data_IF_396557502670
#
_entry.id   IF_396557502670
#
_cell.length_a   1.000
_cell.length_b   1.000
_cell.length_c   1.000
_cell.angle_alpha   90.00
_cell.angle_beta   90.00
_cell.angle_gamma   90.00
#
_symmetry.space_group_name_H-M   'P 1'
#
loop_
_entity.id
_entity.type
_entity.pdbx_description
1 polymer ?
#
# COMPACT_ATOMS: atom_id res chain seq x y z
N UNK A 1 12.47 3.85 -18.54
CA UNK A 1 11.51 4.47 -18.08
C UNK A 1 10.45 5.15 -18.07
N UNK A 2 8.75 4.65 -17.52
CA UNK A 2 8.62 5.92 -18.29
C UNK A 2 8.54 7.45 -17.69
N UNK A 3 8.60 7.71 -17.81
CA UNK A 3 8.61 9.41 -17.22
C UNK A 3 7.70 10.61 -17.77
N UNK A 4 7.06 11.65 -16.57
CA UNK A 4 6.20 12.99 -16.50
C UNK A 4 5.28 12.18 -17.52
N UNK A 5 4.41 12.99 -18.12
CA UNK A 5 3.15 12.98 -19.20
C UNK A 5 3.25 11.34 -20.02
N UNK A 6 3.23 10.31 -19.87
CA UNK A 6 2.93 9.68 -21.01
C UNK A 6 2.19 8.77 -20.72
N UNK A 7 1.36 8.09 -21.96
CA UNK A 7 0.26 7.58 -22.38
C UNK A 7 0.45 5.82 -21.29
N UNK A 8 -0.86 5.10 -21.00
CA UNK A 8 -0.53 3.76 -20.43
C UNK A 8 -0.71 3.07 -21.63
N UNK A 9 0.55 2.28 -21.36
CA UNK A 9 0.42 0.70 -22.08
C UNK A 9 -0.81 -0.11 -22.32
N UNK A 10 -1.59 0.30 -21.08
CA UNK A 10 -3.01 -0.64 -21.10
C UNK A 10 -3.91 -0.08 -20.13
N UNK A 11 -5.11 0.26 -20.88
CA UNK A 11 -6.20 0.55 -19.52
C UNK A 11 -7.22 -0.61 -19.54
N UNK A 12 -7.82 -1.07 -18.46
CA UNK A 12 -9.03 -1.96 -18.04
C UNK A 12 -10.17 -1.09 -17.55
N UNK A 13 -10.99 -0.54 -19.00
CA UNK A 13 -12.04 0.40 -18.26
C UNK A 13 -13.16 -0.20 -19.03
N UNK A 14 -14.84 0.09 -18.35
CA UNK A 14 -15.92 -0.09 -19.40
C UNK A 14 -16.88 -1.11 -18.65
N UNK A 15 -17.66 -1.23 -18.54
CA UNK A 15 -18.95 -2.14 -18.06
C UNK A 15 -18.47 -3.31 -18.19
N UNK A 16 -17.92 -3.96 -19.13
CA UNK A 16 -17.19 -5.48 -19.17
C UNK A 16 -16.45 -6.00 -18.09
N UNK A 17 -15.81 -5.03 -17.64
CA UNK A 17 -14.59 -5.45 -17.11
C UNK A 17 -15.05 -5.09 -15.35
N UNK A 18 -16.30 -4.76 -14.93
CA UNK A 18 -17.03 -4.51 -13.78
C UNK A 18 -16.52 -4.03 -12.47
N UNK A 19 -15.34 -3.62 -12.88
CA UNK A 19 -14.75 -2.37 -11.99
C UNK A 19 -15.63 -0.84 -11.65
N UNK A 20 -15.58 -1.08 -10.55
CA UNK A 20 -16.10 0.56 -9.71
C UNK A 20 -15.68 1.49 -9.98
N UNK A 21 -16.45 2.30 -9.22
CA UNK A 21 -15.48 3.49 -8.65
C UNK A 21 -14.41 4.03 -7.61
N UNK A 22 -14.28 2.82 -6.67
CA UNK A 22 -13.90 2.42 -5.76
C UNK A 22 -12.78 1.44 -5.62
N UNK A 23 -11.56 1.78 -6.53
CA UNK A 23 -11.03 0.20 -6.45
C UNK A 23 -9.82 0.95 -5.53
N UNK A 24 -9.30 0.00 -4.62
CA UNK A 24 -8.05 0.57 -3.46
C UNK A 24 -7.56 0.41 -3.85
N UNK A 25 -7.17 -1.41 -3.47
CA UNK A 25 -6.03 -2.44 -3.90
C UNK A 25 -5.85 -3.22 -5.13
N UNK A 26 -4.90 -3.50 -5.49
CA UNK A 26 -4.24 -4.42 -6.41
C UNK A 26 -3.23 -4.93 -6.15
N UNK A 27 -3.20 -6.64 -6.13
CA UNK A 27 -2.11 -7.42 -6.13
C UNK A 27 -2.07 -7.94 -7.40
N UNK A 28 -0.56 -7.98 -7.87
CA UNK A 28 -0.15 -9.05 -9.04
C UNK A 28 0.42 -10.29 -8.54
N UNK A 29 0.00 -11.76 -9.12
CA UNK A 29 0.46 -13.01 -8.92
C UNK A 29 1.39 -13.19 -10.50
N UNK A 30 2.46 -13.17 -10.50
CA UNK A 30 3.36 -13.79 -11.25
C UNK A 30 3.81 -14.90 -12.01
N UNK A 31 3.38 -15.85 -10.94
CA UNK A 31 2.93 -17.31 -11.25
C UNK A 31 2.18 -17.54 -12.28
N UNK A 32 1.13 -16.96 -12.13
CA UNK A 32 -0.07 -17.32 -13.20
C UNK A 32 -0.77 -15.90 -14.49
N UNK A 33 0.11 -14.82 -13.72
CA UNK A 33 0.16 -13.41 -14.76
C UNK A 33 -1.45 -12.87 -14.55
N UNK A 34 -1.58 -12.82 -13.05
CA UNK A 34 -3.14 -12.40 -12.88
C UNK A 34 -2.96 -11.42 -12.06
N UNK A 35 -3.89 -10.36 -12.35
CA UNK A 35 -3.79 -9.03 -11.23
C UNK A 35 -5.86 -9.30 -10.56
N UNK A 36 -5.31 -9.51 -9.08
CA UNK A 36 -6.69 -9.17 -8.28
C UNK A 36 -6.77 -8.08 -7.57
N UNK A 37 -8.22 -7.66 -8.33
CA UNK A 37 -8.48 -6.51 -7.54
C UNK A 37 -9.77 -6.31 -6.75
N UNK A 38 -10.16 -5.64 -5.61
CA UNK A 38 -11.14 -5.88 -4.44
C UNK A 38 -11.71 -4.80 -5.45
N UNK A 39 -13.18 -4.64 -5.30
CA UNK A 39 -14.26 -4.29 -6.05
C UNK A 39 -15.21 -3.61 -4.82
N UNK A 40 -15.30 -2.75 -3.97
CA UNK A 40 -15.68 -2.47 -2.86
C UNK A 40 -17.29 -1.82 -2.73
N UNK A 41 -17.46 -1.78 -3.90
CA UNK A 41 -19.39 -1.27 -4.15
C UNK A 41 -20.15 -2.48 -4.74
N UNK A 42 -19.24 -3.61 -5.08
CA UNK A 42 -19.60 -4.33 -5.55
C UNK A 42 -19.38 -5.70 -4.69
N UNK A 43 -19.09 -5.77 -3.70
CA UNK A 43 -18.37 -6.55 -2.47
C UNK A 43 -17.87 -7.97 -3.33
N UNK A 44 -17.00 -7.63 -3.73
CA UNK A 44 -16.40 -8.70 -5.12
C UNK A 44 -15.18 -8.35 -5.24
N UNK A 45 -14.16 -9.32 -5.45
CA UNK A 45 -13.02 -9.64 -5.85
C UNK A 45 -13.00 -10.02 -7.33
N UNK A 46 -12.20 -9.39 -7.99
CA UNK A 46 -12.45 -9.24 -9.50
C UNK A 46 -10.89 -9.90 -9.49
N UNK A 47 -10.53 -10.75 -10.64
CA UNK A 47 -9.09 -11.65 -11.44
C UNK A 47 -9.14 -11.26 -12.82
N UNK A 48 -8.33 -10.62 -13.25
CA UNK A 48 -7.92 -10.33 -15.01
C UNK A 48 -6.79 -11.13 -14.96
N UNK A 49 -6.50 -11.39 -16.27
CA UNK A 49 -4.93 -11.56 -17.04
C UNK A 49 -4.19 -10.49 -16.75
N UNK A 50 -3.24 -10.59 -16.45
CA UNK A 50 -2.03 -8.81 -16.58
C UNK A 50 -2.28 -8.46 -17.81
N UNK A 51 -2.44 -9.10 -18.63
CA UNK A 51 -2.41 -8.66 -20.29
C UNK A 51 -4.12 -8.12 -20.56
N UNK A 52 -5.07 -7.76 -19.73
CA UNK A 52 -5.81 -7.36 -20.07
C UNK A 52 -6.32 -6.43 -20.49
N UNK A 53 -7.18 -5.47 -20.96
CA UNK A 53 -7.26 -3.92 -21.85
C UNK A 53 -8.34 -3.69 -22.00
N UNK A 54 -8.77 -2.61 -22.17
CA UNK A 54 -10.23 -2.22 -22.64
C UNK A 54 -11.71 -2.97 -21.52
N UNK A 55 -12.78 -3.16 -22.31
CA UNK A 55 -13.82 -3.20 -21.82
C UNK A 55 -13.59 -5.03 -21.69
N UNK A 56 -12.36 -5.74 -21.06
CA UNK A 56 -12.29 -7.20 -21.16
C UNK A 56 -12.49 -7.06 -19.53
N UNK A 57 -13.62 -8.30 -19.69
CA UNK A 57 -14.03 -9.19 -18.19
C UNK A 57 -13.33 -9.97 -17.45
N UNK A 58 -13.37 -9.91 -15.89
CA UNK A 58 -12.58 -10.38 -15.49
C UNK A 58 -12.41 -12.22 -16.08
N UNK A 59 -11.60 -12.84 -15.24
CA UNK A 59 -11.46 -14.03 -15.53
C UNK A 59 -11.84 -14.94 -14.52
N UNK A 60 -11.41 -14.15 -12.93
CA UNK A 60 -12.68 -14.82 -12.16
C UNK A 60 -13.47 -13.78 -11.31
N UNK A 61 -14.60 -14.04 -10.64
CA UNK A 61 -15.30 -12.90 -9.52
C UNK A 61 -15.62 -13.39 -9.08
N UNK A 62 -15.32 -13.44 -7.32
CA UNK A 62 -15.59 -13.61 -6.12
C UNK A 62 -16.79 -12.93 -5.51
N UNK A 63 -18.16 -13.04 -5.53
CA UNK A 63 -19.01 -12.52 -5.51
C UNK A 63 -20.21 -13.60 -5.11
N UNK A 64 -20.97 -13.22 -4.00
CA UNK A 64 -21.92 -13.88 -3.71
C UNK A 64 -22.77 -13.60 -1.86
N UNK A 65 -23.46 -14.56 -1.59
CA UNK A 65 -23.87 -14.37 -0.50
C UNK A 65 -22.86 -15.17 0.69
N UNK A 66 -22.34 -16.41 -0.19
CA UNK A 66 -21.75 -17.35 0.74
C UNK A 66 -20.55 -16.56 1.22
N UNK A 67 -19.66 -15.42 -0.04
CA UNK A 67 -18.07 -15.24 0.16
C UNK A 67 -18.37 -14.24 1.51
N UNK A 68 -19.35 -14.06 1.89
CA UNK A 68 -19.83 -12.65 3.31
C UNK A 68 -19.01 -11.58 3.05
N UNK A 69 -18.34 -11.23 1.98
CA UNK A 69 -17.70 -9.61 1.74
C UNK A 69 -18.70 -8.55 1.79
N UNK A 70 -18.03 -8.06 2.59
CA UNK A 70 -18.42 -6.74 2.92
C UNK A 70 -17.81 -5.56 2.42
N UNK A 71 -17.43 -4.52 1.86
CA UNK A 71 -16.48 -3.32 0.88
C UNK A 71 -14.85 -3.73 1.24
N UNK A 72 -14.91 -4.68 0.01
CA UNK A 72 -13.51 -5.50 0.35
C UNK A 72 -12.63 -4.05 0.15
N UNK A 73 -11.51 -3.91 0.58
CA UNK A 73 -10.95 -2.50 0.20
C UNK A 73 -9.07 -2.62 0.21
N UNK A 74 -8.49 -3.69 0.89
CA UNK A 74 -7.18 -4.33 0.22
C UNK A 74 -7.25 -5.61 0.19
N UNK A 75 -6.10 -5.97 -0.99
CA UNK A 75 -5.93 -7.45 -1.05
C UNK A 75 -4.91 -7.60 -1.23
N UNK A 76 -3.91 -8.83 -0.43
CA UNK A 76 -2.98 -9.68 -0.86
C UNK A 76 -2.48 -11.05 -0.60
N UNK A 77 -1.73 -11.22 -1.66
CA UNK A 77 -1.52 -13.12 -2.01
C UNK A 77 -0.24 -13.80 -1.18
N UNK A 78 -0.60 -14.70 -0.41
CA UNK A 78 0.23 -15.78 -0.24
C UNK A 78 0.44 -16.53 -1.81
N UNK A 79 1.46 -16.39 -2.21
CA UNK A 79 1.41 -17.81 -3.15
C UNK A 79 2.03 -18.62 -2.62
N UNK A 80 2.93 -18.94 -1.90
CA UNK A 80 3.32 -20.44 -1.10
C UNK A 80 2.07 -21.09 -0.40
N UNK A 81 0.99 -20.37 -0.10
CA UNK A 81 -0.02 -21.23 0.47
C UNK A 81 -1.22 -20.91 -0.18
N UNK A 82 -1.06 -20.66 -1.25
CA UNK A 82 -2.32 -20.43 -2.55
C UNK A 82 -3.79 -19.65 -1.98
N UNK A 83 -3.28 -18.50 -1.63
CA UNK A 83 -4.76 -17.87 -0.40
C UNK A 83 -4.78 -16.42 -1.41
N UNK A 84 -5.92 -15.69 -1.49
CA UNK A 84 -5.99 -14.36 -1.12
C UNK A 84 -6.30 -13.86 0.05
N UNK A 85 -5.95 -13.02 0.45
CA UNK A 85 -6.21 -12.22 2.00
C UNK A 85 -6.55 -11.18 1.62
N UNK A 86 -8.39 -10.56 2.23
CA UNK A 86 -8.80 -9.65 1.84
C UNK A 86 -9.00 -8.55 2.91
N UNK A 87 -8.92 -7.03 3.29
CA UNK A 87 -9.50 -6.45 4.36
C UNK A 87 -10.64 -6.01 4.35
N UNK A 88 -11.54 -5.82 4.46
CA UNK A 88 -12.60 -5.00 4.79
C UNK A 88 -12.53 -3.82 5.75
N UNK A 89 -12.79 -2.77 4.79
CA UNK A 89 -12.79 -1.36 5.62
C UNK A 89 -13.88 -1.46 6.51
N UNK A 90 -15.16 -1.80 5.97
CA UNK A 90 -16.80 -1.27 7.01
C UNK A 90 -17.11 -2.80 8.08
N UNK A 91 -16.90 -3.57 7.35
CA UNK A 91 -16.80 -5.24 7.92
C UNK A 91 -16.03 -5.24 9.16
N UNK A 92 -14.54 -4.58 9.07
CA UNK A 92 -13.74 -4.66 10.26
C UNK A 92 -13.19 -5.94 10.44
N UNK A 93 -13.09 -6.83 8.93
CA UNK A 93 -12.36 -7.91 9.33
C UNK A 93 -12.12 -8.26 7.84
N UNK A 94 -10.82 -9.18 7.82
CA UNK A 94 -9.98 -10.52 6.96
C UNK A 94 -10.75 -11.33 6.85
N UNK A 95 -11.05 -11.57 5.42
CA UNK A 95 -11.14 -12.35 4.58
C UNK A 95 -10.00 -13.45 4.31
N UNK A 96 -10.26 -14.84 4.24
CA UNK A 96 -9.15 -15.12 3.24
C UNK A 96 -9.71 -16.51 2.34
N UNK A 97 -9.54 -16.16 0.89
CA UNK A 97 -10.02 -17.04 0.36
C UNK A 97 -8.93 -17.69 -0.18
N UNK A 98 -9.24 -19.64 -1.17
CA UNK A 98 -8.26 -19.95 -2.14
C UNK A 98 -7.86 -18.67 -3.09
N UNK A 99 -6.73 -19.14 -3.66
CA UNK A 99 -5.87 -18.19 -4.48
C UNK A 99 -7.12 -18.37 -5.86
N UNK A 100 -7.62 -20.04 -6.52
CA UNK A 100 -7.97 -20.37 -7.62
C UNK A 100 -9.39 -20.02 -7.03
N UNK A 101 -9.98 -19.08 -5.76
CA UNK A 101 -11.55 -19.18 -6.09
C UNK A 101 -12.12 -18.32 -6.88
N UNK A 102 -13.68 -19.15 -7.57
CA UNK A 102 -13.95 -18.06 -8.26
C UNK A 102 -16.08 -18.57 -8.21
N UNK A 103 -16.84 -17.32 -8.42
CA UNK A 103 -18.38 -17.40 -7.59
C UNK A 103 -18.61 -16.88 -6.21
N UNK A 104 -19.64 -17.75 -6.05
CA UNK A 104 -20.19 -17.67 -4.24
C UNK A 104 -19.59 -18.30 -3.55
N UNK A 105 -18.33 -18.45 -3.04
CA UNK A 105 -17.79 -19.58 -2.63
C UNK A 105 -17.38 -19.02 -1.04
N UNK A 106 -17.32 -19.78 -0.12
CA UNK A 106 -17.12 -19.53 1.59
C UNK A 106 -15.73 -18.45 1.24
N UNK A 107 -15.20 -17.98 2.89
CA UNK A 107 -14.09 -17.92 3.06
C UNK A 107 -13.42 -19.08 3.23
N UNK A 108 -11.94 -19.01 3.56
CA UNK A 108 -11.16 -20.44 3.86
C UNK A 108 -11.21 -20.02 5.88
N UNK A 109 -11.21 -18.75 6.21
CA UNK A 109 -11.00 -17.94 7.29
C UNK A 109 -11.85 -16.55 7.06
N UNK A 110 -12.45 -16.57 8.27
CA UNK A 110 -12.29 -15.23 8.65
C UNK A 110 -12.08 -14.33 9.89
N UNK A 111 -11.40 -13.41 10.02
CA UNK A 111 -10.76 -12.89 10.66
C UNK A 111 -11.63 -11.31 11.53
N UNK A 112 -12.53 -11.11 12.92
CA UNK A 112 -13.19 -10.93 12.93
C UNK A 112 -13.96 -10.74 14.53
N UNK A 113 -14.06 -9.55 15.09
CA UNK A 113 -14.57 -9.67 16.21
C UNK A 113 -13.74 -8.24 17.78
N UNK A 114 -14.06 -8.75 18.31
CA UNK A 114 -13.79 -7.25 19.46
C UNK A 114 -12.72 -7.51 19.91
N UNK A 115 -12.55 -8.55 19.80
CA UNK A 115 -10.48 -8.95 20.50
C UNK A 115 -9.59 -9.02 19.30
N UNK A 116 -10.01 -8.81 17.79
CA UNK A 116 -9.21 -8.67 16.98
C UNK A 116 -8.54 -7.00 17.12
N UNK A 117 -9.33 -6.38 17.67
CA UNK A 117 -9.18 -4.84 17.55
C UNK A 117 -9.31 -4.18 16.06
N UNK A 118 -9.48 -5.14 15.07
CA UNK A 118 -9.98 -4.14 13.72
C UNK A 118 -11.22 -3.41 13.68
N UNK A 119 -10.13 -1.77 13.08
CA UNK A 119 -10.77 -0.65 13.33
C UNK A 119 -11.43 -0.73 11.76
N UNK A 120 -10.89 0.69 11.22
CA UNK A 120 -11.17 0.72 9.52
C UNK A 120 -9.91 0.29 8.96
N UNK A 121 -10.14 -1.21 8.54
CA UNK A 121 -8.74 -1.79 7.89
C UNK A 121 -8.91 -1.48 6.62
N UNK A 122 -7.50 -0.80 5.91
CA UNK A 122 -7.42 -0.75 4.87
C UNK A 122 -6.29 -1.31 3.87
N UNK A 123 -5.26 -1.40 4.62
CA UNK A 123 -4.28 -2.29 4.26
C UNK A 123 -4.03 -3.61 4.82
N UNK A 124 -3.35 -4.72 3.93
CA UNK A 124 -3.48 -5.83 4.57
C UNK A 124 -2.06 -6.12 3.68
N UNK A 125 -0.73 -7.04 4.27
CA UNK A 125 -0.19 -7.35 3.87
C UNK A 125 0.66 -9.04 4.85
N UNK A 126 0.70 -9.54 3.46
CA UNK A 126 1.25 -11.09 4.23
C UNK A 126 2.59 -11.28 3.95
N UNK A 127 3.48 -12.35 4.88
CA UNK A 127 4.74 -12.77 4.61
C UNK A 127 4.48 -14.10 5.00
N UNK A 128 4.49 -15.22 4.26
CA UNK A 128 4.49 -16.46 4.64
C UNK A 128 5.83 -16.95 4.89
N UNK A 129 7.55 -16.50 5.16
CA UNK A 129 8.59 -17.07 5.33
C UNK A 129 8.45 -16.85 7.21
N UNK A 130 7.96 -15.95 7.26
CA UNK A 130 7.21 -15.79 9.17
C UNK A 130 5.95 -16.53 9.84
N UNK A 131 5.10 -16.68 8.51
CA UNK A 131 3.76 -17.00 8.70
C UNK A 131 3.22 -16.03 9.30
N UNK A 132 3.01 -14.67 9.34
CA UNK A 132 2.20 -13.47 9.84
C UNK A 132 1.73 -12.80 8.68
N UNK A 133 0.71 -12.29 9.19
CA UNK A 133 0.00 -11.07 8.26
C UNK A 133 -0.04 -9.77 9.20
N UNK A 134 0.36 -8.84 8.24
CA UNK A 134 0.05 -7.21 8.89
C UNK A 134 -1.29 -6.49 8.22
N UNK A 135 -2.14 -5.89 9.33
CA UNK A 135 -3.09 -5.19 8.99
C UNK A 135 -3.16 -3.60 9.29
N UNK A 136 -3.36 -2.81 8.38
CA UNK A 136 -3.23 -1.72 8.67
C UNK A 136 -4.61 -1.09 8.72
N UNK A 137 -4.95 -0.87 10.58
CA UNK A 137 -5.84 0.09 10.95
C UNK A 137 -6.06 1.66 11.25
N UNK A 138 -6.56 1.24 12.58
CA UNK A 138 -6.92 3.11 12.47
C UNK A 138 -5.58 3.48 13.73
N UNK A 139 -4.63 4.29 12.89
CA UNK A 139 -3.38 4.87 13.84
C UNK A 139 -2.26 3.55 14.30
N UNK A 140 -2.55 2.22 13.33
CA UNK A 140 -1.85 1.09 14.27
C UNK A 140 -1.72 0.40 12.34
N UNK A 141 -0.70 -0.37 13.24
CA UNK A 141 -0.06 -1.85 12.63
C UNK A 141 -0.95 -2.80 13.37
N UNK A 142 -1.56 -3.54 13.15
CA UNK A 142 -1.77 -5.14 13.76
C UNK A 142 -1.18 -5.78 13.38
N UNK A 143 -0.63 -7.00 14.13
CA UNK A 143 0.42 -8.50 13.50
C UNK A 143 -0.58 -9.74 14.05
N UNK A 144 -0.77 -10.20 13.03
CA UNK A 144 -1.60 -11.59 13.36
C UNK A 144 -0.82 -12.86 13.01
N UNK A 145 -0.68 -13.81 13.15
CA UNK A 145 -0.70 -14.83 12.48
C UNK A 145 -1.58 -15.41 11.10
N UNK A 146 -1.04 -15.55 10.30
CA UNK A 146 -1.75 -15.91 8.92
C UNK A 146 -2.47 -16.54 9.03
N UNK A 147 -2.79 -18.12 9.60
CA UNK A 147 -3.54 -18.75 9.96
C UNK A 147 -4.75 -18.36 10.64
N UNK A 148 -4.76 -17.39 11.42
CA UNK A 148 -5.57 -16.78 12.71
C UNK A 148 -7.24 -16.65 11.87
N UNK A 149 -8.36 -17.12 13.01
CA UNK A 149 -9.38 -17.20 12.32
C UNK A 149 -10.37 -17.26 13.56
N UNK A 150 -11.65 -16.26 12.94
CA UNK A 150 -12.70 -15.66 14.72
C UNK A 150 -12.10 -14.64 15.09
N UNK A 151 -12.21 -14.29 16.36
CA UNK A 151 -12.07 -13.72 17.71
C UNK A 151 -10.55 -13.86 18.27
N UNK A 152 -9.96 -13.49 17.95
CA UNK A 152 -8.40 -13.37 18.60
C UNK A 152 -7.70 -12.25 18.63
N UNK A 153 -6.84 -11.92 19.73
CA UNK A 153 -6.26 -10.64 19.42
C UNK A 153 -5.28 -11.17 18.86
N UNK A 154 -4.78 -9.12 18.38
CA UNK A 154 -3.29 -10.01 17.43
C UNK A 154 -2.01 -9.96 18.73
N UNK A 155 -1.25 -10.45 18.16
CA UNK A 155 -0.12 -10.61 18.36
C UNK A 155 0.91 -9.53 18.96
N UNK A 156 1.11 -8.41 18.07
CA UNK A 156 1.50 -7.05 18.56
C UNK A 156 0.81 -6.15 17.84
N UNK A 157 0.69 -5.01 18.46
CA UNK A 157 0.48 -3.45 17.73
C UNK A 157 1.42 -2.47 17.59
N UNK A 158 1.68 -2.07 16.44
CA UNK A 158 2.83 -0.65 16.43
C UNK A 158 1.84 0.23 16.61
N UNK A 159 1.49 0.94 17.50
CA UNK A 159 0.87 2.00 17.95
C UNK A 159 1.44 3.74 18.40
N UNK A 160 1.01 4.48 18.31
CA UNK A 160 1.76 5.76 19.74
C UNK A 160 2.53 6.69 18.51
N UNK A 161 3.08 7.97 19.43
CA UNK A 161 3.20 9.32 18.32
C UNK A 161 4.58 9.12 17.91
N UNK A 162 5.44 8.20 18.42
CA UNK A 162 6.90 7.83 17.95
C UNK A 162 6.84 6.89 16.29
N UNK A 163 5.76 6.03 16.00
CA UNK A 163 5.34 5.43 15.07
C UNK A 163 5.36 6.35 13.56
N UNK A 164 4.93 7.60 13.80
CA UNK A 164 4.28 8.85 13.01
C UNK A 164 3.30 8.30 11.89
N UNK A 165 2.32 7.04 12.47
CA UNK A 165 1.44 6.09 12.07
C UNK A 165 0.19 7.49 12.27
N UNK A 166 -0.45 8.16 11.61
CA UNK A 166 -1.53 9.00 11.92
C UNK A 166 -2.75 8.65 11.71
N UNK A 167 -3.85 9.04 11.41
CA UNK A 167 -5.03 8.93 11.05
C UNK A 167 -5.42 7.36 9.79
N UNK A 168 -4.45 7.69 8.54
CA UNK A 168 -4.60 7.27 7.49
C UNK A 168 -3.36 6.53 6.89
N UNK A 169 -3.06 5.23 7.58
CA UNK A 169 -2.87 4.20 7.44
C UNK A 169 -3.34 3.59 6.12
N UNK A 170 -2.36 3.38 5.37
CA UNK A 170 -3.33 2.70 3.94
C UNK A 170 -2.76 1.35 3.20
N UNK A 171 -1.87 1.10 2.46
CA UNK A 171 -1.08 0.07 1.80
C UNK A 171 -0.25 -0.61 2.46
N UNK A 172 -0.24 -1.98 3.10
CA UNK A 172 1.23 -2.28 3.15
C UNK A 172 1.59 -3.06 2.41
N UNK A 173 3.14 -3.39 2.36
CA UNK A 173 3.50 -4.75 1.96
C UNK A 173 4.51 -5.38 2.78
N UNK A 174 4.94 -6.72 2.60
CA UNK A 174 5.52 -7.43 3.90
C UNK A 174 7.22 -8.07 2.47
N UNK A 175 8.21 -8.04 3.22
CA UNK A 175 9.48 -8.67 2.85
C UNK A 175 9.88 -9.21 4.06
N UNK A 176 10.48 -10.33 4.14
CA UNK A 176 11.53 -10.85 5.01
C UNK A 176 11.38 -10.46 5.96
N UNK A 177 10.32 -10.51 6.77
CA UNK A 177 9.79 -9.91 8.28
C UNK A 177 9.90 -8.83 8.22
N UNK A 178 10.03 -7.84 6.97
CA UNK A 178 9.78 -6.02 7.23
C UNK A 178 8.34 -5.70 7.23
N UNK A 179 7.76 -4.64 7.35
CA UNK A 179 6.47 -4.01 7.19
C UNK A 179 6.63 -2.87 6.26
N UNK A 180 6.30 -2.51 5.21
CA UNK A 180 6.37 -1.31 4.28
C UNK A 180 4.71 -0.57 4.64
N UNK A 181 5.05 0.25 5.27
CA UNK A 181 3.32 1.16 4.71
C UNK A 181 3.80 2.49 4.70
N UNK A 182 2.41 2.57 3.30
CA UNK A 182 2.28 3.95 3.22
C UNK A 182 1.57 5.01 4.17
N UNK A 183 1.87 5.74 4.68
CA UNK A 183 1.17 6.41 5.60
C UNK A 183 0.93 8.15 4.95
N UNK A 184 -0.22 8.47 5.31
CA UNK A 184 -0.63 9.65 5.52
C UNK A 184 -1.39 10.45 6.72
N UNK A 185 -1.41 11.18 6.77
CA UNK A 185 -1.60 12.04 7.71
C UNK A 185 -2.53 13.51 7.41
N UNK A 186 -3.83 13.59 7.76
CA UNK A 186 -4.73 14.83 8.13
C UNK A 186 -5.04 15.55 6.91
N UNK A 187 -4.04 15.64 5.76
CA UNK A 187 -4.09 16.43 4.68
C UNK A 187 -5.78 16.55 3.74
N UNK A 188 -5.86 15.34 3.62
CA UNK A 188 -7.22 14.63 2.95
C UNK A 188 -8.45 15.29 3.44
N UNK A 189 -8.64 14.83 5.14
CA UNK A 189 -10.23 15.24 5.72
C UNK A 189 -10.22 17.06 5.31
N UNK A 190 -9.12 18.01 5.81
CA UNK A 190 -9.03 19.40 5.61
C UNK A 190 -9.44 19.54 4.05
N UNK A 191 -8.96 19.47 2.50
CA UNK A 191 -8.83 19.62 1.75
C UNK A 191 -10.36 18.88 1.17
N UNK A 192 -10.65 17.82 1.46
CA UNK A 192 -12.06 17.08 0.69
C UNK A 192 -13.40 17.26 1.59
N UNK A 193 -13.38 17.67 3.08
CA UNK A 193 -14.54 18.40 3.85
C UNK A 193 -15.08 19.36 3.43
N UNK A 194 -13.79 20.62 2.94
CA UNK A 194 -14.43 21.87 3.25
C UNK A 194 -14.84 22.35 1.39
N UNK A 195 -14.17 21.09 0.34
CA UNK A 195 -14.77 21.28 -0.94
C UNK A 195 -15.97 20.93 -1.02
N UNK A 196 -16.62 19.86 -0.43
CA UNK A 196 -18.00 19.08 -0.36
C UNK A 196 -18.91 19.79 0.24
N UNK A 197 -18.66 20.85 1.38
CA UNK A 197 -19.51 21.75 1.89
C UNK A 197 -19.83 23.00 1.74
N UNK A 198 -19.17 23.54 0.92
CA UNK A 198 -19.02 25.05 0.78
C UNK A 198 -18.65 25.46 -1.26
N UNK A 199 -18.41 24.28 -2.02
CA UNK A 199 -18.13 24.73 -3.26
C UNK A 199 -16.38 25.48 -3.47
N UNK A 200 -15.96 26.33 -2.13
CA UNK A 200 -14.42 26.93 -1.98
C UNK A 200 -12.99 25.82 -1.77
N UNK A 201 -12.51 26.32 -3.04
CA UNK A 201 -11.33 24.98 -3.18
C UNK A 201 -10.01 25.85 -1.86
N UNK A 202 -10.43 25.31 -0.53
CA UNK A 202 -8.85 25.34 0.13
C UNK A 202 -7.67 25.29 -0.49
N UNK A 203 -7.42 26.63 -0.25
CA UNK A 203 -5.49 26.74 -1.21
C UNK A 203 -4.66 25.87 -0.57
N UNK A 204 -3.92 25.11 -1.10
CA UNK A 204 -3.51 24.32 -0.61
C UNK A 204 -2.15 24.85 0.03
N UNK A 205 -1.98 24.60 1.15
CA UNK A 205 -0.62 25.82 1.64
C UNK A 205 0.14 26.13 1.15
N UNK A 206 0.69 27.50 0.98
CA UNK A 206 1.66 28.18 0.28
C UNK A 206 3.01 26.96 0.60
N UNK A 207 3.17 26.39 1.48
CA UNK A 207 4.48 25.41 1.82
C UNK A 207 4.12 24.12 2.38
N UNK A 208 3.25 23.44 1.72
CA UNK A 208 3.20 22.26 2.28
C UNK A 208 3.85 21.51 2.49
N UNK A 209 5.07 21.72 2.99
CA UNK A 209 6.07 20.81 3.17
C UNK A 209 6.54 21.28 4.66
N UNK A 210 6.10 22.14 5.10
CA UNK A 210 6.24 22.30 6.98
C UNK A 210 5.05 22.22 7.23
N UNK A 211 3.89 21.27 7.06
CA UNK A 211 3.07 20.08 7.56
C UNK A 211 4.11 19.00 8.03
N UNK A 212 4.21 19.14 9.63
CA UNK A 212 4.53 17.89 10.09
C UNK A 212 3.93 16.53 10.41
N UNK A 213 2.52 16.65 9.75
CA UNK A 213 1.72 15.46 9.02
C UNK A 213 1.62 15.03 7.69
N UNK A 214 2.80 16.05 6.94
CA UNK A 214 3.25 14.81 5.75
C UNK A 214 3.12 13.51 5.49
N UNK A 215 2.49 12.81 4.75
CA UNK A 215 2.61 11.44 4.46
C UNK A 215 3.68 10.64 4.29
N UNK A 216 4.73 9.45 4.39
CA UNK A 216 5.30 8.57 4.06
C UNK A 216 5.10 7.41 3.53
N UNK A 217 6.69 6.40 3.70
CA UNK A 217 6.85 5.58 3.53
C UNK A 217 7.32 5.20 4.63
N UNK A 218 6.73 4.53 5.44
CA UNK A 218 7.55 3.97 6.89
C UNK A 218 7.94 2.57 6.84
N UNK A 219 8.75 1.59 7.14
CA UNK A 219 9.63 0.51 7.34
C UNK A 219 9.58 -0.21 9.14
N UNK A 220 8.74 -1.07 9.10
CA UNK A 220 8.99 -1.68 10.58
C UNK A 220 9.59 -3.05 10.48
N UNK A 221 10.55 -3.61 11.58
CA UNK A 221 10.38 -5.08 11.93
C UNK A 221 8.71 -5.88 12.05
N UNK A 222 8.66 -6.76 11.22
CA UNK A 222 7.25 -7.53 12.27
C UNK A 222 7.18 -8.21 13.32
N UNK A 223 8.58 -8.38 14.46
CA UNK A 223 8.72 -8.00 15.74
C UNK A 223 8.49 -6.86 16.65
N UNK A 224 8.10 -5.67 15.78
CA UNK A 224 8.05 -4.44 16.60
C UNK A 224 6.84 -4.59 17.25
N UNK A 225 6.87 -3.60 18.05
CA UNK A 225 5.24 -3.31 18.75
C UNK A 225 5.16 -2.12 19.89
N UNK A 226 4.33 -1.47 20.33
CA UNK A 226 3.79 -0.27 20.86
C UNK A 226 4.29 1.05 19.54
N UNK A 227 5.17 1.45 21.05
CA UNK A 227 5.70 3.04 20.48
C UNK A 227 6.72 2.98 19.89
N UNK A 228 7.25 2.05 18.85
CA UNK A 228 7.81 1.94 17.89
C UNK A 228 8.40 2.81 16.98
N UNK A 229 9.45 3.54 16.89
CA UNK A 229 9.57 4.20 15.57
C UNK A 229 9.89 3.47 14.33
N UNK A 230 9.66 4.10 12.72
CA UNK A 230 10.69 3.35 12.17
C UNK A 230 11.55 2.73 12.08
N UNK A 231 12.30 1.81 11.49
CA UNK A 231 13.50 1.76 11.17
C UNK A 231 14.01 3.05 9.67
N UNK A 232 13.27 3.00 9.15
CA UNK A 232 13.40 3.55 7.83
C UNK A 232 12.15 3.96 7.50
N UNK A 233 12.48 5.89 7.10
CA UNK A 233 11.37 6.77 6.88
C UNK A 233 11.66 7.37 4.97
N UNK A 234 11.02 7.46 4.73
CA UNK A 234 11.11 8.02 3.33
C UNK A 234 9.53 8.81 3.33
N UNK A 235 10.27 10.43 3.19
CA UNK A 235 9.31 11.32 3.18
C UNK A 235 9.97 12.30 3.56
N UNK A 236 9.04 14.13 3.57
CA UNK A 236 9.60 15.56 3.47
C UNK A 236 9.68 15.80 2.33
N UNK A 237 10.17 16.97 2.24
CA UNK A 237 10.15 18.11 1.21
C UNK A 237 10.96 17.37 -0.31
N UNK A 238 12.17 16.70 0.03
CA UNK A 238 12.65 16.27 -1.56
C UNK A 238 12.22 14.74 -1.75
N UNK A 239 10.97 14.46 -1.17
CA UNK A 239 10.63 13.17 -1.34
C UNK A 239 9.51 13.16 -2.58
N UNK A 240 8.62 14.45 -2.40
CA UNK A 240 7.63 14.81 -2.97
C UNK A 240 6.66 14.36 -2.81
N UNK A 241 6.58 13.44 -1.71
CA UNK A 241 5.24 12.81 -1.38
C UNK A 241 4.30 13.91 -0.45
N UNK A 242 3.12 13.62 -0.48
CA UNK A 242 2.13 14.42 0.17
C UNK A 242 1.32 13.39 0.73
N UNK A 243 0.48 13.08 0.46
CA UNK A 243 -0.67 11.60 0.40
C UNK A 243 -0.30 10.38 -0.05
N UNK A 244 0.78 9.55 -0.19
CA UNK A 244 0.98 8.28 -0.21
C UNK A 244 -0.54 7.29 0.20
N UNK A 245 -1.03 6.82 -1.34
CA UNK A 245 -2.18 5.91 -0.91
C UNK A 245 -1.74 4.53 -1.01
N UNK A 246 -0.83 4.21 -2.10
CA UNK A 246 -0.59 3.30 -2.74
C UNK A 246 1.13 2.99 -2.65
N UNK A 247 1.43 1.33 -2.36
CA UNK A 247 2.77 1.33 -2.40
C UNK A 247 2.74 -0.20 -3.17
N UNK A 248 3.61 -0.32 -3.84
CA UNK A 248 4.57 -1.76 -4.24
C UNK A 248 6.02 -1.88 -4.15
N UNK A 249 6.92 -3.03 -4.06
CA UNK A 249 7.70 -3.26 -3.67
C UNK A 249 8.48 -4.48 -4.66
N UNK A 250 9.41 -3.62 -5.13
CA UNK A 250 10.92 -4.42 -5.83
C UNK A 250 11.95 -4.91 -5.01
N UNK A 251 12.02 -5.78 -4.14
CA UNK A 251 13.23 -6.03 -3.77
C UNK A 251 14.63 -6.63 -4.06
N UNK A 252 14.44 -6.69 -5.77
CA UNK A 252 15.44 -7.40 -6.31
C UNK A 252 15.91 -6.13 -7.14
N UNK A 253 15.68 -5.27 -7.40
CA UNK A 253 16.38 -3.97 -7.82
C UNK A 253 16.25 -3.06 -6.68
N UNK A 254 15.86 -2.77 -5.65
CA UNK A 254 15.89 -2.31 -4.35
C UNK A 254 15.13 -0.80 -4.34
N UNK A 255 14.27 -1.37 -5.57
CA UNK A 255 12.83 0.05 -5.68
C UNK A 255 11.34 -0.03 -4.85
N UNK A 256 10.86 1.04 -4.54
CA UNK A 256 9.91 1.52 -3.99
C UNK A 256 8.86 2.34 -5.07
N UNK A 257 7.74 1.39 -5.53
CA UNK A 257 6.94 2.47 -5.90
C UNK A 257 5.38 2.59 -5.24
N UNK A 258 5.16 4.46 -5.14
CA UNK A 258 4.32 4.98 -4.43
C UNK A 258 3.06 5.61 -5.43
N UNK A 259 2.02 5.70 -5.07
CA UNK A 259 0.95 6.45 -5.86
C UNK A 259 0.76 7.22 -4.96
N UNK A 260 0.58 8.93 -4.88
CA UNK A 260 0.63 10.06 -4.46
C UNK A 260 -0.77 10.09 -4.95
N UNK A 261 -2.08 10.59 -4.16
CA UNK A 261 -3.08 11.07 -4.32
C UNK A 261 -3.60 12.51 -4.97
N UNK A 262 -2.69 13.17 -3.89
CA UNK A 262 -2.71 14.73 -4.16
C UNK A 262 -1.73 15.21 -5.12
N UNK A 263 -0.66 14.42 -5.19
CA UNK A 263 0.23 15.09 -6.36
C UNK A 263 -0.09 14.34 -7.55
N UNK A 264 -1.43 13.36 -7.49
CA UNK A 264 -1.77 12.75 -8.80
C UNK A 264 -1.24 12.06 -9.62
N UNK A 265 0.10 11.38 -8.99
CA UNK A 265 1.09 11.10 -9.76
C UNK A 265 1.88 9.44 -8.95
N UNK A 266 3.00 8.64 -9.82
CA UNK A 266 3.33 7.82 -9.55
C UNK A 266 4.89 8.06 -9.28
N UNK A 267 5.36 7.64 -8.31
CA UNK A 267 6.47 7.96 -7.83
C UNK A 267 7.72 6.37 -7.84
N UNK A 268 8.92 6.66 -7.78
CA UNK A 268 9.91 5.31 -7.88
C UNK A 268 11.10 6.10 -7.14
N UNK A 269 11.32 5.20 -5.95
CA UNK A 269 12.70 5.35 -5.54
C UNK A 269 13.30 3.92 -5.43
N UNK A 270 14.70 4.92 -5.64
CA UNK A 270 15.95 3.92 -4.87
C UNK A 270 16.37 3.29 -4.01
N UNK A 271 15.84 2.25 -3.08
CA UNK A 271 16.12 2.10 -1.40
C UNK A 271 16.52 0.79 -1.06
N UNK A 272 17.82 0.84 -1.74
CA UNK A 272 18.43 -0.53 -1.76
C UNK A 272 18.65 -0.83 -0.13
N UNK A 273 18.84 0.05 0.84
CA UNK A 273 18.69 -0.41 2.32
C UNK A 273 17.53 -0.68 3.12
N UNK A 274 16.42 -0.35 2.51
CA UNK A 274 15.59 -0.56 3.19
C UNK A 274 15.16 -2.58 2.98
N UNK A 275 15.65 -2.58 2.16
CA UNK A 275 15.51 -4.79 1.53
C UNK A 275 17.07 -5.11 2.61
N UNK A 276 17.78 -4.87 2.93
CA UNK A 276 18.85 -5.90 3.37
C UNK A 276 20.01 -5.30 2.75
N UNK A 277 20.05 -4.46 1.87
CA UNK A 277 21.06 -4.83 0.81
C UNK A 277 21.87 -4.23 1.30
N UNK A 278 23.22 -4.32 1.39
CA UNK A 278 24.56 -3.72 2.26
C UNK A 278 24.86 -3.02 0.65
N UNK A 279 24.87 -1.57 0.98
CA UNK A 279 25.84 -1.16 -0.18
C UNK A 279 27.05 -1.16 -0.25
N UNK A 280 27.78 -2.04 -0.76
CA UNK A 280 29.17 -2.28 -1.06
C UNK A 280 29.31 -0.79 -1.08
N UNK A 281 30.09 -0.07 -0.23
CA UNK A 281 30.38 1.79 -0.51
C UNK A 281 31.58 1.33 -1.83
N UNK A 282 31.51 1.68 -3.24
CA UNK A 282 32.56 1.84 -4.29
C UNK A 282 33.98 1.78 -3.52
N UNK A 283 34.31 0.83 -3.53
CA UNK A 283 35.92 0.87 -2.53
C UNK A 283 36.98 2.48 -2.86
N UNK A 284 36.86 3.50 -2.84
CA UNK A 284 37.44 4.17 -3.32
C UNK A 284 38.83 4.86 -2.20
N UNK A 285 40.06 3.42 -2.61
CA UNK A 285 41.12 3.35 -1.82
C UNK A 285 42.17 3.65 -3.61
N UNK A 286 42.06 4.74 -3.98
CA UNK A 286 42.53 4.77 -5.55
C UNK A 286 43.20 6.36 -5.16
N UNK A 287 44.83 6.31 -4.64
CA UNK A 287 45.03 8.19 -4.69
C UNK A 287 45.27 8.65 -5.99
N UNK A 288 44.54 10.20 -5.68
CA UNK A 288 44.75 11.28 -6.95
C UNK A 288 44.08 12.67 -5.92
N UNK A 289 45.04 13.30 -5.35
CA UNK A 289 45.13 14.84 -5.04
C UNK A 289 44.72 15.53 -6.72
N UNK A 290 43.63 16.20 -6.63
CA UNK A 290 43.79 17.53 -7.38
C UNK A 290 42.49 17.99 -6.94
N UNK A 291 42.47 19.48 -6.72
CA UNK A 291 42.20 20.90 -5.83
C UNK A 291 40.79 20.94 -6.49
N UNK A 292 39.86 20.74 -5.49
CA UNK A 292 38.38 21.46 -6.52
C UNK A 292 38.72 23.34 -6.66
N UNK A 293 37.88 23.69 -7.76
CA UNK A 293 37.99 24.90 -7.76
C UNK A 293 36.21 25.15 -7.98
N UNK A 294 35.29 25.44 -7.29
CA UNK A 294 33.87 25.86 -7.01
C UNK A 294 34.07 26.78 -8.19
N UNK A 295 32.81 25.97 -9.58
CA UNK A 295 31.67 27.07 -9.77
C UNK A 295 30.71 26.16 -10.67
N UNK A 296 29.30 27.33 -10.42
CA UNK A 296 28.09 26.97 -11.45
C UNK A 296 27.32 25.75 -10.85
N UNK A 297 26.28 26.19 -10.23
CA UNK A 297 24.90 25.56 -10.58
C UNK A 297 24.62 25.94 -11.38
N UNK A 298 23.39 25.10 -11.86
CA UNK A 298 22.74 25.32 -13.08
C UNK A 298 21.18 25.06 -12.98
N UNK A 299 20.97 26.19 -12.91
CA UNK A 299 19.37 26.45 -12.76
C UNK A 299 18.70 25.99 -14.01
N UNK A 300 17.89 24.91 -13.79
CA UNK A 300 16.93 24.66 -14.85
C UNK A 300 15.98 25.34 -14.74
N UNK A 301 15.51 26.37 -16.08
CA UNK A 301 14.26 26.83 -16.40
C UNK A 301 12.84 25.80 -17.60
N UNK A 302 12.28 25.89 -17.02
CA UNK A 302 10.77 25.46 -17.37
C UNK A 302 10.48 26.20 -18.47
N UNK A 303 10.32 25.34 -19.83
CA UNK A 303 9.17 26.00 -20.74
C UNK A 303 7.98 24.96 -20.63
#
# INVERSE_FOLDING_TARGET
MANGNVEPKRVISGQGSKLGRSVHGIAYDPIHDEIVVPNALADAILVFRAGAKGNEPPIRLIQGACTQLVTPHAVSLDLTNNEILVASMTAKTVYVFPLNANGDVPPLRILRGPKTRLGHTVGIGVDPATNLMAVAGSREILVFNRTDNGDVAPRASIEGPSTGIGEEPWQIQMFQGKIFLAASNHIHQNVYSEVTVKGTYKKIPEDPWNDPNLGFIGVWRITDKGNTPPLAKLGGQFSGLLHPTGLAINPKDGEIYVSDSIRNGLFTYLVPDFFGGSSEKPNTNGRGKERATTKDCCVARLH
#
